data_IF_340393680718
#
_entry.id   IF_340393680718
#
_cell.length_a   1.000
_cell.length_b   1.000
_cell.length_c   1.000
_cell.angle_alpha   90.00
_cell.angle_beta   90.00
_cell.angle_gamma   90.00
#
_symmetry.space_group_name_H-M   'P 1'
#
loop_
_entity.id
_entity.type
_entity.pdbx_description
1 polymer ?
#
# COMPACT_ATOMS: atom_id res chain seq x y z
N UNK A 1 10.72 -9.28 0.29
CA UNK A 1 9.81 -7.91 0.39
C UNK A 1 10.13 -7.01 -0.03
N UNK A 2 9.23 -6.85 -0.87
CA UNK A 2 9.29 -5.11 -1.97
C UNK A 2 8.59 -4.02 -1.18
N UNK A 3 8.98 -3.50 -0.48
CA UNK A 3 8.73 -1.90 0.08
C UNK A 3 9.29 -0.43 -0.77
N UNK A 4 8.00 0.10 -1.04
CA UNK A 4 8.40 1.43 -2.16
C UNK A 4 7.51 2.70 -1.80
N UNK A 5 7.57 3.82 -2.47
CA UNK A 5 6.92 5.13 -1.84
C UNK A 5 6.20 5.73 -2.74
N UNK A 6 4.62 5.68 -2.11
CA UNK A 6 3.81 6.56 -4.03
C UNK A 6 3.53 7.79 -3.59
N UNK A 7 3.43 9.18 -4.10
CA UNK A 7 3.00 10.07 -3.56
C UNK A 7 1.64 10.14 -4.17
N UNK A 8 1.11 10.63 -3.16
CA UNK A 8 -0.63 10.75 -3.56
C UNK A 8 -1.19 11.95 -3.11
N UNK A 9 -1.41 12.67 -3.47
CA UNK A 9 -1.68 14.46 -3.13
C UNK A 9 -0.56 14.89 -2.64
N UNK A 10 0.46 15.03 -2.46
CA UNK A 10 1.56 15.26 -1.97
C UNK A 10 1.85 15.14 -0.50
N UNK A 11 1.05 13.70 -0.70
CA UNK A 11 1.42 13.13 1.11
C UNK A 11 2.56 11.86 -0.04
N UNK A 12 3.50 11.50 1.34
CA UNK A 12 4.30 10.17 0.66
C UNK A 12 3.57 8.97 1.77
N UNK A 13 3.64 7.66 0.82
CA UNK A 13 2.78 6.20 1.38
C UNK A 13 3.82 5.29 1.33
N UNK A 14 4.35 4.79 2.06
CA UNK A 14 5.37 3.80 2.32
C UNK A 14 4.04 2.35 1.83
N UNK A 15 4.16 1.64 0.42
CA UNK A 15 3.89 0.54 0.28
C UNK A 15 4.64 -1.00 0.11
N UNK A 16 3.82 -2.08 0.83
CA UNK A 16 4.40 -2.57 0.70
C UNK A 16 3.86 -4.18 0.00
N UNK A 17 4.20 -5.07 -1.05
CA UNK A 17 3.58 -6.10 -1.86
C UNK A 17 3.95 -7.06 -1.44
N UNK A 18 2.88 -8.21 -1.13
CA UNK A 18 3.55 -9.54 -0.42
C UNK A 18 2.79 -10.63 -1.64
N UNK A 19 3.34 -11.50 -2.04
CA UNK A 19 2.49 -12.73 -2.49
C UNK A 19 1.89 -13.59 -1.71
N UNK A 20 1.73 -13.68 -0.53
CA UNK A 20 1.08 -14.79 0.06
C UNK A 20 1.01 -13.59 1.16
N UNK A 21 -0.66 -13.49 2.55
CA UNK A 21 -1.16 -12.80 3.12
C UNK A 21 -0.28 -12.97 4.32
N UNK A 22 0.72 -11.21 5.26
CA UNK A 22 1.52 -11.50 6.31
C UNK A 22 0.50 -11.95 7.30
N UNK A 23 1.10 -12.75 8.16
CA UNK A 23 0.42 -12.44 10.11
C UNK A 23 -0.14 -11.03 10.25
N UNK A 24 -1.47 -11.14 10.53
CA UNK A 24 -1.83 -9.83 11.13
C UNK A 24 -0.81 -9.28 12.08
N UNK A 25 -0.11 -9.85 12.79
CA UNK A 25 0.56 -9.18 14.06
C UNK A 25 1.67 -8.27 13.55
N UNK A 26 2.21 -8.39 12.53
CA UNK A 26 3.62 -8.28 11.76
C UNK A 26 2.98 -6.46 10.79
N UNK A 27 1.48 -6.48 10.61
CA UNK A 27 0.70 -5.36 10.32
C UNK A 27 0.13 -4.19 11.50
N UNK A 28 0.18 -4.78 12.22
CA UNK A 28 -0.19 -4.46 13.56
C UNK A 28 0.83 -3.11 14.35
N UNK A 29 0.88 -2.38 14.26
CA UNK A 29 1.75 -1.53 15.03
C UNK A 29 0.88 -0.57 15.93
N UNK A 30 0.26 -0.40 16.69
CA UNK A 30 -0.92 0.19 17.26
C UNK A 30 -0.50 1.81 17.02
N UNK A 31 0.62 2.29 16.71
CA UNK A 31 1.12 3.89 16.21
C UNK A 31 0.77 3.56 14.95
N UNK A 32 0.47 3.10 14.32
CA UNK A 32 0.55 2.67 12.67
C UNK A 32 -1.19 2.27 11.75
N UNK A 33 -1.62 3.13 10.78
CA UNK A 33 -2.41 2.76 10.40
C UNK A 33 -2.31 1.85 9.35
N UNK A 34 -2.70 0.53 9.12
CA UNK A 34 -2.76 0.35 8.08
C UNK A 34 -4.13 0.09 6.78
N UNK A 35 -3.85 0.28 5.59
CA UNK A 35 -4.85 -0.01 4.79
C UNK A 35 -4.40 -1.47 3.96
N UNK A 36 -5.35 -1.95 3.87
CA UNK A 36 -4.67 -3.39 2.86
C UNK A 36 -5.98 -3.69 2.10
N UNK A 37 -5.37 -4.16 0.89
CA UNK A 37 -5.75 -4.60 -0.77
C UNK A 37 -5.13 -5.91 -1.03
N UNK A 38 -6.04 -6.40 -2.08
CA UNK A 38 -5.62 -7.08 -2.70
C UNK A 38 -5.72 -6.84 -4.36
N UNK A 39 -4.37 -7.23 -5.23
CA UNK A 39 -4.54 -6.72 -6.59
C UNK A 39 -5.10 -7.74 -7.53
N UNK A 40 -5.41 -7.32 -8.48
CA UNK A 40 -5.98 -8.22 -9.46
C UNK A 40 -4.94 -9.37 -10.06
N UNK A 41 -3.65 -9.34 -9.97
CA UNK A 41 -2.43 -10.27 -9.72
C UNK A 41 -2.57 -11.26 -8.32
N UNK A 42 -3.27 -11.11 -7.38
CA UNK A 42 -3.33 -11.48 -6.50
C UNK A 42 -2.36 -11.33 -5.72
N UNK A 43 -1.67 -10.73 -5.20
CA UNK A 43 -1.09 -9.81 -4.20
C UNK A 43 -1.38 -9.22 -3.36
N UNK A 44 -1.20 -9.34 -2.22
CA UNK A 44 -1.59 -8.10 -0.93
C UNK A 44 -0.73 -7.32 -0.83
N UNK A 45 -1.39 -5.93 -0.73
CA UNK A 45 -1.17 -4.43 -0.73
C UNK A 45 -0.66 -4.17 0.49
N UNK A 46 -0.18 -3.75 1.56
CA UNK A 46 -0.01 -3.06 2.46
C UNK A 46 0.85 -1.56 2.41
N UNK A 47 -0.65 -0.80 3.27
CA UNK A 47 -0.28 0.83 2.79
C UNK A 47 0.61 1.13 4.17
N UNK A 48 1.11 1.35 4.68
CA UNK A 48 1.40 2.10 6.11
C UNK A 48 1.26 3.83 5.88
N UNK A 49 0.36 4.61 6.59
CA UNK A 49 -0.33 5.87 6.90
C UNK A 49 0.12 6.42 8.46
N UNK A 50 0.50 7.40 8.57
CA UNK A 50 0.48 8.02 9.78
C UNK A 50 -0.95 8.24 10.44
N UNK A 51 -0.93 8.15 11.62
CA UNK A 51 -2.38 7.51 12.51
C UNK A 51 -3.36 8.86 12.16
N UNK A 52 -2.98 9.91 11.46
CA UNK A 52 -3.87 11.51 11.63
C UNK A 52 -3.87 11.75 9.36
N UNK A 53 -3.44 10.62 9.21
CA UNK A 53 -3.59 10.79 7.12
C UNK A 53 -4.61 10.79 7.24
N UNK A 54 -4.96 11.57 5.92
CA UNK A 54 -6.11 11.22 5.06
C UNK A 54 -6.25 9.78 4.72
N UNK A 55 -7.96 9.06 4.77
CA UNK A 55 -8.10 8.00 4.23
C UNK A 55 -8.16 8.24 2.64
N UNK A 56 -7.42 7.30 2.12
CA UNK A 56 -7.26 7.43 0.79
C UNK A 56 -7.81 6.23 0.28
N UNK A 57 -8.81 6.83 -0.34
CA UNK A 57 -9.88 5.53 -1.75
C UNK A 57 -8.63 3.96 -2.12
N UNK A 58 -8.85 2.91 -1.90
CA UNK A 58 -7.70 2.06 -2.36
C UNK A 58 -7.76 2.25 -4.29
N UNK A 59 -8.82 2.40 -5.14
CA UNK A 59 -8.49 2.54 -6.33
C UNK A 59 -7.46 3.81 -6.59
N UNK A 60 -7.45 5.02 -6.52
CA UNK A 60 -6.05 5.97 -6.12
C UNK A 60 -4.86 5.29 -5.78
N UNK A 61 -4.78 3.89 -4.50
CA UNK A 61 -3.89 3.13 -4.12
C UNK A 61 -3.03 2.99 -5.42
N UNK A 62 -4.60 2.11 -6.07
CA UNK A 62 -4.28 0.98 -6.99
C UNK A 62 -3.25 2.32 -8.38
N UNK A 63 -4.15 3.05 -8.81
CA UNK A 63 -3.22 3.85 -9.97
C UNK A 63 -2.21 4.25 -9.69
N UNK A 64 -1.80 4.61 -8.47
CA UNK A 64 -0.60 5.56 -8.03
C UNK A 64 0.82 3.74 -7.98
N UNK A 65 -0.01 2.69 -8.00
CA UNK A 65 1.27 1.81 -7.98
C UNK A 65 1.70 1.19 -9.19
N UNK A 66 0.46 1.42 -10.09
CA UNK A 66 0.83 1.03 -11.19
C UNK A 66 1.44 2.46 -12.28
N UNK A 67 1.80 3.38 -11.64
CA UNK A 67 2.16 4.49 -12.66
C UNK A 67 3.79 4.47 -11.84
N UNK A 68 3.80 3.78 -11.13
CA UNK A 68 4.92 3.19 -10.17
C UNK A 68 5.50 1.90 -10.80
N UNK A 69 4.85 0.89 -11.29
CA UNK A 69 5.08 -0.14 -12.11
C UNK A 69 4.75 -0.24 -13.42
N UNK A 70 4.97 1.24 -14.16
CA UNK A 70 4.02 0.79 -15.74
C UNK A 70 4.07 -0.48 -15.83
N UNK A 71 3.92 -1.39 -16.40
CA UNK A 71 3.84 -2.49 -17.27
C UNK A 71 4.89 -2.26 -18.19
N UNK A 72 5.76 -2.53 -18.18
CA UNK A 72 6.62 -2.46 -19.66
C UNK A 72 5.94 -3.40 -20.76
N UNK A 73 5.33 -2.29 -21.88
CA UNK A 73 4.74 -3.04 -23.00
C UNK A 73 5.51 -4.19 -23.84
#
# INVERSE_FOLDING_TARGET
MESFVVTINNVAYQVSIHSIFPKLFDVYNKSINYTVGKTDAGNWVYIKREPLSAVIPLEQIGMAIDDHFPEEG
#
